data_IF_141559068496
#
_entry.id   IF_141559068496
#
_cell.length_a   1.000
_cell.length_b   1.000
_cell.length_c   1.000
_cell.angle_alpha   90.00
_cell.angle_beta   90.00
_cell.angle_gamma   90.00
#
_symmetry.space_group_name_H-M   'P 1'
#
loop_
_entity.id
_entity.type
_entity.pdbx_description
1 polymer ?
#
# COMPACT_ATOMS: atom_id res chain seq x y z
N UNK A 1 -28.32 -44.03 -59.21
CA UNK A 1 -29.04 -43.84 -57.72
C UNK A 1 -27.88 -43.87 -56.76
N UNK A 2 -27.17 -42.43 -56.83
CA UNK A 2 -25.77 -41.85 -56.13
C UNK A 2 -26.34 -40.72 -56.12
N UNK A 3 -26.18 -39.52 -55.30
CA UNK A 3 -25.39 -39.63 -54.00
C UNK A 3 -26.24 -38.08 -53.33
N UNK A 4 -26.99 -38.30 -52.31
CA UNK A 4 -27.82 -37.28 -51.54
C UNK A 4 -27.22 -37.13 -50.13
N UNK A 5 -26.74 -38.14 -49.53
CA UNK A 5 -25.85 -38.13 -47.89
C UNK A 5 -25.21 -37.09 -47.57
N UNK A 6 -24.04 -36.36 -49.34
CA UNK A 6 -23.30 -35.84 -48.80
C UNK A 6 -23.24 -34.30 -48.26
N UNK A 7 -24.49 -33.64 -48.67
CA UNK A 7 -25.06 -32.09 -48.05
C UNK A 7 -25.26 -32.02 -47.00
N UNK A 8 -25.97 -32.90 -46.42
CA UNK A 8 -26.37 -33.31 -44.57
C UNK A 8 -25.67 -32.56 -43.78
N UNK A 9 -23.85 -33.59 -44.19
CA UNK A 9 -23.00 -33.23 -43.34
C UNK A 9 -22.21 -32.12 -43.40
N UNK A 10 -22.43 -31.48 -44.15
CA UNK A 10 -21.34 -30.22 -44.64
C UNK A 10 -22.15 -28.83 -43.62
N UNK A 11 -23.45 -28.42 -43.38
CA UNK A 11 -24.36 -28.30 -42.80
C UNK A 11 -24.69 -28.57 -41.54
N UNK A 12 -24.54 -29.51 -40.75
CA UNK A 12 -24.42 -30.17 -39.20
C UNK A 12 -23.04 -29.22 -38.66
N UNK A 13 -21.99 -29.04 -39.72
CA UNK A 13 -20.45 -28.63 -38.90
C UNK A 13 -20.45 -27.54 -38.58
N UNK A 14 -21.25 -26.92 -39.60
CA UNK A 14 -20.87 -25.44 -39.72
C UNK A 14 -22.13 -24.36 -38.79
N UNK A 15 -22.62 -25.27 -38.18
CA UNK A 15 -23.53 -24.60 -36.91
C UNK A 15 -22.76 -24.72 -35.39
N UNK A 16 -21.63 -25.74 -35.35
CA UNK A 16 -21.22 -26.60 -34.34
C UNK A 16 -19.98 -25.31 -34.23
N UNK A 17 -19.46 -24.74 -35.33
CA UNK A 17 -18.16 -23.72 -35.06
C UNK A 17 -18.86 -22.56 -35.27
N UNK A 18 -20.16 -22.45 -35.35
CA UNK A 18 -20.25 -20.64 -35.02
C UNK A 18 -20.98 -20.53 -33.54
N UNK A 19 -21.37 -21.88 -33.26
CA UNK A 19 -22.03 -21.84 -31.77
C UNK A 19 -20.54 -21.46 -30.52
N UNK A 20 -19.26 -22.30 -31.15
CA UNK A 20 -18.26 -22.17 -30.50
C UNK A 20 -17.71 -20.79 -30.30
N UNK A 21 -17.81 -19.68 -31.03
CA UNK A 21 -17.73 -18.52 -31.24
C UNK A 21 -18.23 -17.36 -30.13
N UNK A 22 -19.21 -17.99 -29.39
CA UNK A 22 -19.89 -17.58 -28.51
C UNK A 22 -19.05 -17.36 -27.15
N UNK A 23 -18.12 -18.23 -27.11
CA UNK A 23 -17.32 -18.31 -25.59
C UNK A 23 -16.34 -17.44 -24.85
N UNK A 24 -16.02 -16.50 -26.39
CA UNK A 24 -14.76 -15.57 -25.23
C UNK A 24 -15.53 -14.12 -25.34
N UNK A 25 -16.43 -13.87 -24.49
CA UNK A 25 -16.71 -12.67 -24.08
C UNK A 25 -15.93 -12.70 -22.80
N UNK A 26 -14.74 -11.60 -23.45
CA UNK A 26 -13.67 -11.18 -22.42
C UNK A 26 -14.14 -10.56 -21.60
N UNK A 27 -14.36 -11.31 -20.26
CA UNK A 27 -14.41 -10.70 -18.95
C UNK A 27 -13.74 -9.81 -18.44
N UNK A 28 -14.17 -8.43 -19.03
CA UNK A 28 -13.47 -7.44 -18.39
C UNK A 28 -13.75 -7.69 -17.32
N UNK A 29 -12.94 -7.69 -15.94
CA UNK A 29 -13.81 -7.66 -14.38
C UNK A 29 -13.28 -6.50 -14.53
N UNK A 30 -14.21 -5.55 -14.30
CA UNK A 30 -13.75 -4.13 -13.53
C UNK A 30 -13.49 -4.60 -12.25
N UNK A 31 -12.47 -3.82 -11.99
CA UNK A 31 -11.52 -3.79 -10.59
C UNK A 31 -12.85 -3.14 -9.36
N UNK A 32 -13.09 -3.91 -8.58
CA UNK A 32 -14.66 -3.68 -7.61
C UNK A 32 -14.27 -2.12 -6.91
N UNK A 33 -15.09 -0.78 -6.92
CA UNK A 33 -14.55 0.16 -6.56
C UNK A 33 -15.43 0.35 -4.89
N UNK A 34 -15.21 1.20 -4.16
CA UNK A 34 -15.98 1.88 -2.78
C UNK A 34 -15.50 2.89 -2.42
N UNK A 35 -16.66 4.01 -2.48
CA UNK A 35 -16.58 5.02 -1.71
C UNK A 35 -16.43 5.30 -0.60
N UNK A 36 -15.54 6.07 -0.11
CA UNK A 36 -15.55 6.27 1.49
C UNK A 36 -14.57 7.54 1.76
N UNK A 37 -14.76 7.92 3.03
CA UNK A 37 -14.08 8.64 3.11
C UNK A 37 -13.07 8.35 4.24
N UNK A 38 -11.81 9.26 4.33
CA UNK A 38 -10.45 8.68 5.28
C UNK A 38 -10.27 10.36 5.80
N UNK A 39 -8.73 9.89 6.28
CA UNK A 39 -8.34 10.89 7.21
C UNK A 39 -6.96 11.36 6.41
N UNK A 40 -7.08 12.79 6.27
CA UNK A 40 -5.43 13.14 5.15
C UNK A 40 -4.73 14.20 6.62
N UNK A 41 -3.80 14.10 6.89
CA UNK A 41 -3.05 15.00 7.89
C UNK A 41 -2.11 15.56 6.85
N UNK A 42 -1.56 16.77 7.12
CA UNK A 42 -0.63 17.46 6.58
C UNK A 42 0.22 18.37 8.01
N UNK A 43 1.41 18.49 8.14
CA UNK A 43 2.23 19.31 8.98
C UNK A 43 2.17 21.02 7.97
N UNK A 44 2.11 22.05 9.10
CA UNK A 44 2.49 23.23 9.22
C UNK A 44 4.16 23.92 8.62
N UNK A 45 4.70 24.13 8.38
CA UNK A 45 6.14 23.55 7.83
C UNK A 45 6.39 24.75 8.99
N UNK A 46 6.35 25.68 9.40
CA UNK A 46 6.87 27.11 10.29
C UNK A 46 6.23 26.46 11.66
N UNK A 47 5.21 25.98 11.79
CA UNK A 47 4.74 26.09 13.46
C UNK A 47 4.78 24.83 13.65
N UNK A 48 5.08 23.63 13.02
CA UNK A 48 5.16 21.70 12.96
C UNK A 48 3.93 21.61 13.59
N UNK A 49 2.49 22.34 13.33
CA UNK A 49 1.11 21.57 14.00
C UNK A 49 0.91 20.58 12.67
N UNK A 50 -0.06 19.75 13.26
CA UNK A 50 -0.63 18.52 12.27
C UNK A 50 -1.91 19.07 11.91
N UNK A 51 -2.32 19.56 11.10
CA UNK A 51 -3.67 19.52 10.85
C UNK A 51 -4.57 17.88 10.36
N UNK A 52 -5.95 17.76 10.54
CA UNK A 52 -6.42 16.75 9.91
C UNK A 52 -7.52 17.32 9.31
N UNK A 53 -8.02 16.51 7.91
CA UNK A 53 -9.00 17.34 7.03
C UNK A 53 -9.67 15.76 6.52
N UNK A 54 -10.83 15.64 6.25
CA UNK A 54 -11.80 14.68 6.28
C UNK A 54 -12.08 14.91 4.50
N UNK A 55 -11.38 13.53 3.60
CA UNK A 55 -11.66 13.71 2.39
C UNK A 55 -12.43 12.31 2.08
N UNK A 56 -13.05 12.14 0.91
CA UNK A 56 -13.96 11.45 0.05
C UNK A 56 -13.36 11.17 -1.03
N UNK A 57 -13.38 9.69 -1.43
CA UNK A 57 -12.47 9.15 -2.91
C UNK A 57 -13.51 8.09 -3.08
N UNK A 58 -13.64 7.85 -4.30
CA UNK A 58 -13.98 6.13 -4.94
C UNK A 58 -12.48 5.51 -4.95
N UNK A 59 -12.08 4.10 -4.23
CA UNK A 59 -10.98 3.61 -4.54
C UNK A 59 -11.22 2.58 -4.72
N UNK A 60 -10.39 1.92 -5.24
CA UNK A 60 -10.18 0.55 -5.87
C UNK A 60 -10.18 -0.27 -4.97
N UNK A 61 -11.04 -1.36 -4.99
CA UNK A 61 -11.06 -2.69 -3.64
C UNK A 61 -9.69 -3.40 -3.71
N UNK A 62 -8.85 -3.54 -2.50
CA UNK A 62 -8.02 -4.56 -2.33
C UNK A 62 -8.14 -5.95 -2.58
N UNK A 63 -7.62 -6.75 -2.64
CA UNK A 63 -7.50 -8.33 -3.25
C UNK A 63 -6.06 -8.86 -3.00
N UNK A 64 -6.70 -9.97 -2.52
CA UNK A 64 -5.35 -10.95 -2.51
C UNK A 64 -4.64 -11.42 -3.15
N UNK A 65 -4.74 -11.08 -4.15
CA UNK A 65 -4.20 -11.11 -5.71
C UNK A 65 -3.14 -9.81 -6.13
N UNK A 66 -3.51 -8.13 -5.21
CA UNK A 66 -2.92 -7.76 -6.17
C UNK A 66 -1.45 -7.42 -5.11
N UNK A 67 -0.24 -7.82 -6.17
CA UNK A 67 1.00 -7.53 -6.18
C UNK A 67 1.89 -6.11 -6.43
N UNK A 68 0.81 -5.91 -7.21
CA UNK A 68 1.30 -4.40 -8.03
C UNK A 68 0.04 -3.44 -7.31
N UNK A 69 0.22 -2.14 -6.56
CA UNK A 69 -0.36 -1.23 -6.56
C UNK A 69 -0.13 0.31 -7.38
N UNK A 70 -1.30 0.97 -7.94
CA UNK A 70 -1.35 2.35 -8.72
C UNK A 70 -0.14 1.61 -10.22
N UNK A 71 0.25 3.05 -10.96
CA UNK A 71 0.59 3.09 -11.97
C UNK A 71 1.57 4.05 -12.02
N UNK A 72 3.10 3.97 -12.73
CA UNK A 72 4.01 5.73 -13.08
C UNK A 72 3.75 6.33 -13.27
N UNK A 73 3.50 7.36 -12.70
CA UNK A 73 3.66 8.58 -12.61
C UNK A 73 1.84 9.47 -12.63
N UNK A 74 1.21 8.24 -11.79
CA UNK A 74 -0.06 8.39 -11.11
C UNK A 74 -0.24 8.61 -9.86
N UNK A 75 -1.60 9.45 -9.57
CA UNK A 75 -2.15 9.37 -7.95
C UNK A 75 -3.43 8.58 -8.39
N UNK A 76 -3.43 7.24 -7.57
CA UNK A 76 -4.26 6.35 -7.50
C UNK A 76 -4.70 6.30 -6.18
N UNK A 77 -5.94 5.40 -5.71
CA UNK A 77 -7.03 5.34 -4.67
C UNK A 77 -6.84 3.87 -4.47
N UNK A 78 -6.44 3.21 -3.52
CA UNK A 78 -7.25 1.65 -2.97
C UNK A 78 -7.39 1.84 -1.45
N UNK A 79 -8.47 0.64 -1.75
CA UNK A 79 -9.54 0.48 -0.12
C UNK A 79 -8.96 -1.01 0.25
N UNK A 80 -9.27 -0.94 1.69
CA UNK A 80 -9.45 -2.26 2.48
C UNK A 80 -10.57 -2.45 2.79
N UNK A 81 -11.50 -3.45 1.92
CA UNK A 81 -12.93 -3.09 2.96
C UNK A 81 -13.77 -4.81 3.17
N UNK A 82 -12.22 -4.87 3.53
CA UNK A 82 -12.99 -6.74 4.12
C UNK A 82 -11.30 -7.05 4.58
N UNK A 83 -11.48 -7.72 5.58
CA UNK A 83 -10.22 -8.80 6.11
C UNK A 83 -9.11 -9.37 4.74
N UNK A 84 -8.14 -8.85 5.05
CA UNK A 84 -7.17 -9.05 3.30
C UNK A 84 -5.92 -9.45 3.57
N UNK A 85 -5.76 -10.80 3.45
CA UNK A 85 -4.29 -11.03 3.37
C UNK A 85 -3.39 -11.26 1.74
N UNK A 86 -2.62 -10.74 1.68
CA UNK A 86 -1.50 -10.72 -0.01
C UNK A 86 -1.03 -11.37 0.85
N UNK A 87 -0.69 -12.82 0.10
CA UNK A 87 0.60 -13.60 0.78
C UNK A 87 1.66 -13.25 -0.26
N UNK A 88 1.64 -12.57 -0.87
CA UNK A 88 3.09 -11.78 -1.48
C UNK A 88 3.69 -10.32 -1.52
N UNK A 89 4.74 -10.36 -1.90
CA UNK A 89 4.96 -8.75 -1.75
C UNK A 89 4.52 -7.86 -2.59
N UNK A 90 4.13 -7.03 -2.72
CA UNK A 90 3.46 -5.91 -2.93
C UNK A 90 4.68 -4.47 -3.15
N UNK A 91 4.05 -4.06 -4.74
CA UNK A 91 4.87 -2.67 -4.80
C UNK A 91 4.21 -1.76 -5.69
N UNK A 92 4.27 -0.51 -5.16
CA UNK A 92 4.06 0.69 -5.10
C UNK A 92 4.50 1.54 -6.12
N UNK A 93 3.73 1.63 -7.21
CA UNK A 93 3.88 2.71 -8.28
C UNK A 93 3.38 3.95 -8.82
N UNK A 94 4.05 4.96 -8.87
CA UNK A 94 3.52 6.37 -8.75
C UNK A 94 3.27 6.69 -7.48
N UNK A 95 1.75 7.56 -6.92
CA UNK A 95 1.48 8.22 -5.69
C UNK A 95 0.16 7.34 -5.37
N UNK A 96 0.46 6.27 -4.71
CA UNK A 96 -0.46 5.55 -3.76
C UNK A 96 -1.17 5.82 -2.43
N UNK A 97 -2.89 6.28 -2.72
CA UNK A 97 -3.40 6.22 -1.46
C UNK A 97 -3.71 5.03 -1.11
N UNK A 98 -3.64 4.35 0.13
CA UNK A 98 -4.18 3.31 0.67
C UNK A 98 -4.94 3.44 2.06
N UNK A 99 -6.31 3.32 1.87
CA UNK A 99 -7.12 3.60 2.84
C UNK A 99 -7.43 2.27 3.36
N UNK A 100 -7.37 2.25 4.97
CA UNK A 100 -7.76 0.86 5.23
C UNK A 100 -9.35 0.89 5.87
N UNK A 101 -10.13 0.30 5.75
CA UNK A 101 -10.86 0.31 6.02
C UNK A 101 -11.11 0.30 7.43
N UNK A 102 -12.81 0.23 8.34
CA UNK A 102 -12.85 0.07 9.64
C UNK A 102 -12.43 -1.28 10.02
N UNK A 103 -12.00 -1.52 11.19
CA UNK A 103 -11.75 -2.73 11.40
C UNK A 103 -11.09 -3.95 10.87
N UNK A 104 -10.35 -3.53 9.56
CA UNK A 104 -10.12 -4.92 8.34
C UNK A 104 -8.64 -4.56 8.69
N UNK A 105 -7.87 -5.44 8.80
CA UNK A 105 -6.46 -6.16 8.63
C UNK A 105 -6.09 -5.90 7.10
N UNK A 106 -5.00 -5.48 6.69
CA UNK A 106 -4.06 -5.96 5.30
C UNK A 106 -3.05 -6.36 5.89
N UNK A 107 -3.14 -7.72 5.96
CA UNK A 107 -1.74 -8.41 5.80
C UNK A 107 -0.94 -8.39 4.47
N UNK A 108 0.24 -8.52 4.80
CA UNK A 108 1.39 -8.64 3.49
C UNK A 108 2.89 -8.98 3.90
N UNK A 109 3.23 -9.50 2.96
CA UNK A 109 5.14 -9.61 3.47
C UNK A 109 5.92 -9.03 3.36
N UNK A 110 6.39 -7.87 2.27
CA UNK A 110 6.47 -6.56 2.29
C UNK A 110 5.96 -5.75 1.21
N UNK A 111 5.86 -4.29 1.98
CA UNK A 111 5.82 -3.27 0.64
C UNK A 111 6.91 -3.19 0.34
N UNK A 112 7.13 -2.47 -0.93
CA UNK A 112 8.46 -1.82 -1.77
C UNK A 112 7.68 -0.65 -2.33
N UNK A 113 8.19 0.42 -2.70
CA UNK A 113 8.28 1.61 -2.88
C UNK A 113 9.53 1.96 -3.46
N UNK A 114 9.12 1.56 -5.05
CA UNK A 114 10.66 2.03 -5.84
C UNK A 114 11.05 3.66 -6.32
N UNK A 115 12.03 3.80 -6.99
CA UNK A 115 12.44 5.13 -7.26
C UNK A 115 10.77 5.80 -7.74
N UNK A 116 11.17 7.05 -7.09
CA UNK A 116 9.85 8.12 -7.74
C UNK A 116 8.36 7.33 -7.15
N UNK A 117 8.29 6.70 -6.96
CA UNK A 117 6.92 6.11 -5.94
C UNK A 117 6.70 6.67 -4.55
N UNK A 118 5.41 7.13 -4.34
CA UNK A 118 4.75 7.39 -3.05
C UNK A 118 3.99 6.85 -2.40
N UNK A 119 4.08 6.55 -1.42
CA UNK A 119 3.14 5.52 -0.35
C UNK A 119 1.88 6.25 0.62
N UNK A 120 0.95 6.76 0.59
CA UNK A 120 0.27 7.37 1.66
C UNK A 120 -0.60 5.89 2.26
N UNK A 121 -0.69 5.80 3.83
CA UNK A 121 -1.18 5.07 4.38
C UNK A 121 -2.35 5.71 5.42
N UNK A 122 -3.30 5.95 5.16
CA UNK A 122 -4.96 6.38 5.46
C UNK A 122 -5.53 5.68 6.64
N UNK A 123 -6.15 5.51 7.52
CA UNK A 123 -7.62 4.96 8.27
C UNK A 123 -8.78 5.78 7.43
N UNK A 124 -9.41 4.89 7.64
CA UNK A 124 -11.16 5.69 7.11
C UNK A 124 -11.96 6.29 8.19
N UNK A 125 -11.87 7.62 7.79
CA UNK A 125 -12.78 7.87 9.36
C UNK A 125 -14.04 8.19 9.39
N UNK A 126 -14.47 8.37 10.60
CA UNK A 126 -14.93 7.91 11.43
C UNK A 126 -15.50 6.45 12.41
N UNK A 127 -14.26 5.98 12.13
CA UNK A 127 -13.47 4.36 12.33
C UNK A 127 -12.56 4.61 13.29
N UNK A 128 -11.85 3.13 14.01
CA UNK A 128 -10.83 2.71 14.45
C UNK A 128 -10.39 1.49 14.46
N UNK A 129 -9.25 0.83 14.48
CA UNK A 129 -8.88 -0.59 14.38
C UNK A 129 -8.01 -0.71 13.23
N UNK A 130 -8.55 0.12 12.12
CA UNK A 130 -7.81 -0.14 10.96
C UNK A 130 -6.47 -0.73 11.30
N UNK A 131 -5.96 -1.83 10.92
CA UNK A 131 -4.34 -1.98 10.55
C UNK A 131 -3.97 -2.85 9.39
N UNK A 132 -2.29 -2.35 9.22
CA UNK A 132 -1.66 -2.58 7.75
C UNK A 132 -0.50 -3.86 9.21
N UNK A 133 -0.44 -5.31 8.50
CA UNK A 133 0.20 -6.20 9.05
C UNK A 133 1.47 -6.58 8.19
N UNK A 134 2.84 -6.16 8.35
CA UNK A 134 3.50 -6.50 7.44
C UNK A 134 4.99 -6.69 8.15
N UNK A 135 6.04 -7.79 7.40
CA UNK A 135 7.10 -7.92 7.47
C UNK A 135 8.04 -6.48 7.64
N UNK A 136 8.19 -5.62 6.45
CA UNK A 136 8.37 -4.18 5.88
C UNK A 136 7.71 -3.11 5.27
N UNK A 137 8.14 -2.45 5.30
CA UNK A 137 8.33 -1.14 3.79
C UNK A 137 9.50 -0.78 3.67
N UNK A 138 9.87 -1.09 2.35
CA UNK A 138 11.14 -0.81 1.85
C UNK A 138 10.86 0.41 0.46
N UNK A 139 12.07 1.33 1.14
CA UNK A 139 12.12 2.75 0.45
C UNK A 139 13.17 2.51 -0.85
N UNK A 140 13.22 2.29 -1.91
CA UNK A 140 14.64 1.99 -2.83
C UNK A 140 15.34 3.17 -3.04
N UNK A 141 14.78 3.94 -3.15
CA UNK A 141 15.73 5.17 -3.34
C UNK A 141 15.70 6.93 -2.59
N UNK A 142 16.42 7.61 -2.80
CA UNK A 142 16.10 8.61 -1.66
C UNK A 142 14.55 9.35 -2.15
N UNK A 143 13.92 9.03 -3.72
CA UNK A 143 12.96 9.83 -4.12
C UNK A 143 11.46 8.81 -3.59
N UNK A 144 11.89 7.78 -2.88
CA UNK A 144 10.92 6.66 -2.71
C UNK A 144 10.18 7.17 -1.21
N UNK A 145 9.07 7.60 -1.00
CA UNK A 145 8.62 8.23 0.54
C UNK A 145 7.39 7.05 0.87
N UNK A 146 6.98 7.40 2.15
CA UNK A 146 5.98 7.25 2.94
C UNK A 146 5.59 7.79 3.92
N UNK A 147 4.25 8.17 3.61
CA UNK A 147 3.72 9.24 4.47
C UNK A 147 2.40 8.17 5.33
N UNK A 148 2.98 8.15 6.31
CA UNK A 148 1.69 7.53 7.72
C UNK A 148 0.33 8.68 7.99
N UNK A 149 -0.78 8.89 7.62
CA UNK A 149 -1.61 9.60 8.10
C UNK A 149 -2.35 9.29 9.61
N UNK A 150 -2.19 7.75 9.26
CA UNK A 150 -3.19 7.58 10.71
C UNK A 150 -3.71 5.54 10.44
N UNK A 151 -4.44 5.23 11.48
CA UNK A 151 -4.19 3.59 11.27
C UNK A 151 -3.45 2.87 12.69
N UNK A 152 -3.32 1.64 12.34
CA UNK A 152 -2.53 0.99 12.87
C UNK A 152 -1.47 0.47 12.03
N UNK A 153 0.23 0.28 12.04
CA UNK A 153 1.10 -0.19 11.32
C UNK A 153 2.16 -1.08 11.69
N UNK A 154 1.36 -2.33 11.95
CA UNK A 154 2.69 -3.36 12.67
C UNK A 154 3.65 -3.76 11.51
N UNK A 155 5.13 -3.18 11.52
CA UNK A 155 5.69 -3.29 10.32
C UNK A 155 6.93 -4.13 11.24
N UNK A 156 6.90 -5.90 11.74
CA UNK A 156 7.60 -6.14 12.40
C UNK A 156 8.95 -6.75 12.21
N UNK A 157 9.09 -6.80 11.12
CA UNK A 157 10.23 -7.51 10.06
C UNK A 157 10.65 -8.91 10.80
N UNK A 158 11.48 -10.15 10.04
CA UNK A 158 12.18 -10.61 9.99
C UNK A 158 13.22 -10.46 11.32
N UNK A 159 14.07 -11.26 11.89
CA UNK A 159 15.04 -11.08 13.37
C UNK A 159 16.35 -10.76 12.38
N UNK A 160 16.75 -9.77 13.44
CA UNK A 160 17.96 -8.82 12.49
C UNK A 160 18.03 -7.42 11.14
N UNK A 161 16.45 -7.55 10.87
CA UNK A 161 15.78 -6.43 10.03
C UNK A 161 15.18 -5.22 10.38
N UNK A 162 14.99 -4.31 9.82
CA UNK A 162 14.24 -2.86 9.79
C UNK A 162 12.52 -3.33 9.20
N UNK A 163 12.19 -2.74 10.04
CA UNK A 163 10.38 -2.62 9.72
C UNK A 163 10.32 -1.49 8.88
N UNK A 164 10.74 -0.03 8.88
CA UNK A 164 10.72 0.70 7.64
C UNK A 164 12.09 1.08 7.29
N UNK A 165 12.46 0.93 6.29
CA UNK A 165 13.57 0.89 5.67
C UNK A 165 14.16 0.92 4.42
N UNK A 166 15.42 2.07 4.33
CA UNK A 166 15.68 2.55 2.86
C UNK A 166 15.92 3.93 2.80
N UNK A 167 15.91 4.50 2.14
CA UNK A 167 16.64 5.62 1.15
C UNK A 167 15.77 6.85 1.14
N UNK A 168 14.13 6.47 1.05
CA UNK A 168 13.43 7.97 1.14
C UNK A 168 12.80 8.41 2.43
N UNK A 169 12.27 9.19 2.31
CA UNK A 169 11.63 9.90 3.63
C UNK A 169 10.39 8.96 4.19
N UNK A 170 10.61 9.43 4.95
CA UNK A 170 9.50 8.56 6.05
C UNK A 170 9.40 9.71 7.21
N UNK A 171 7.47 10.15 6.87
CA UNK A 171 6.60 11.35 7.50
C UNK A 171 5.50 10.43 8.26
N UNK A 172 5.35 10.25 9.71
CA UNK A 172 4.21 9.98 10.60
C UNK A 172 3.43 11.47 10.92
N UNK A 173 2.24 11.20 10.60
CA UNK A 173 1.35 12.87 11.42
C UNK A 173 0.69 11.80 12.08
N UNK A 174 0.46 10.84 12.18
CA UNK A 174 -0.66 9.90 13.19
C UNK A 174 -0.79 8.51 13.16
N UNK A 175 -1.88 8.29 14.19
CA UNK A 175 -1.94 6.64 14.40
C UNK A 175 -0.99 5.66 15.29
N UNK A 176 -0.98 4.64 14.83
CA UNK A 176 0.20 3.54 15.89
C UNK A 176 0.94 3.09 15.32
N UNK A 177 2.29 2.88 15.64
CA UNK A 177 3.28 2.50 14.72
C UNK A 177 3.64 1.45 15.23
N UNK A 178 3.90 -0.05 15.14
CA UNK A 178 4.94 -1.02 15.82
C UNK A 178 5.67 -1.29 14.83
N UNK A 179 7.18 -1.04 15.22
CA UNK A 179 8.10 -1.60 14.27
C UNK A 179 9.39 -2.09 15.39
N UNK A 180 9.87 -2.90 14.21
CA UNK A 180 11.16 -3.43 15.28
C UNK A 180 12.62 -2.70 15.01
N UNK A 181 12.25 -1.85 14.06
CA UNK A 181 13.33 -0.60 13.76
C UNK A 181 12.80 -0.04 12.56
N UNK A 182 13.20 1.72 12.79
CA UNK A 182 12.77 2.32 12.08
C UNK A 182 14.10 2.90 11.72
N UNK A 183 13.97 3.23 10.41
CA UNK A 183 15.76 3.12 9.88
C UNK A 183 15.78 3.41 8.48
N UNK A 184 15.62 5.15 8.44
CA UNK A 184 16.00 6.04 6.80
C UNK A 184 17.27 6.12 7.09
N UNK A 185 18.20 5.88 5.52
CA UNK A 185 19.84 6.08 5.82
C UNK A 185 19.90 4.66 5.85
N UNK A 186 20.95 4.45 5.02
CA UNK A 186 22.13 3.27 4.18
C UNK A 186 22.35 2.47 5.66
N UNK A 187 22.26 1.67 5.49
CA UNK A 187 22.23 0.26 6.37
C UNK A 187 23.98 -0.55 5.79
N UNK A 188 24.97 0.05 5.09
CA UNK A 188 26.12 -0.35 4.61
C UNK A 188 26.98 1.16 4.35
N UNK A 189 27.90 1.41 4.87
CA UNK A 189 29.10 2.35 4.79
C UNK A 189 28.62 3.69 3.89
N UNK A 190 28.64 4.48 4.70
CA UNK A 190 29.67 6.09 4.41
C UNK A 190 28.95 6.32 3.56
N UNK A 191 28.15 7.10 3.05
CA UNK A 191 27.41 8.67 3.18
C UNK A 191 26.03 8.78 3.39
N UNK A 192 26.77 10.40 4.48
CA UNK A 192 25.02 10.32 5.28
C UNK A 192 24.91 11.98 4.56
N UNK A 193 23.98 11.70 3.57
CA UNK A 193 22.94 12.56 2.94
C UNK A 193 21.42 11.75 3.76
N UNK A 194 21.38 12.67 4.86
CA UNK A 194 20.00 12.73 5.54
C UNK A 194 18.87 12.68 5.13
N UNK A 195 18.31 11.38 4.26
CA UNK A 195 16.94 11.59 4.37
C UNK A 195 15.83 11.87 5.50
N UNK A 196 14.65 12.57 5.47
CA UNK A 196 13.95 12.46 6.79
C UNK A 196 13.26 11.73 7.14
N UNK A 197 13.16 11.61 8.93
CA UNK A 197 12.24 10.85 9.78
C UNK A 197 11.74 11.98 10.18
N UNK A 198 10.25 12.50 9.99
CA UNK A 198 9.51 13.54 10.12
C UNK A 198 8.30 12.50 11.17
N UNK A 199 8.45 13.00 12.76
CA UNK A 199 7.71 12.37 13.37
C UNK A 199 6.45 13.53 14.12
N UNK A 200 5.94 13.65 13.58
CA UNK A 200 4.78 14.77 14.21
C UNK A 200 3.98 14.78 15.17
N UNK A 201 3.01 13.07 15.13
CA UNK A 201 2.14 13.22 15.91
C UNK A 201 1.92 11.28 16.09
N UNK A 202 0.91 10.66 16.99
CA UNK A 202 0.78 9.11 16.78
C UNK A 202 1.67 9.06 18.14
N UNK A 203 1.41 7.10 18.41
CA UNK A 203 2.19 6.39 19.42
C UNK A 203 3.20 5.34 18.46
N UNK A 204 4.51 5.64 19.06
CA UNK A 204 5.29 4.89 18.10
C UNK A 204 6.31 3.96 19.39
N UNK A 205 5.75 2.42 18.95
CA UNK A 205 6.76 1.79 19.77
C UNK A 205 7.80 1.13 18.84
N UNK A 206 9.25 1.20 19.02
CA UNK A 206 10.08 0.96 18.09
C UNK A 206 11.10 -0.24 19.16
N UNK A 207 10.72 -1.71 18.67
CA UNK A 207 11.24 -2.73 19.12
C UNK A 207 12.56 -2.63 18.77
N UNK A 208 13.65 -2.30 19.41
CA UNK A 208 14.84 -2.28 18.74
C UNK A 208 15.96 -3.03 19.30
N UNK A 209 16.55 -4.38 18.18
CA UNK A 209 17.75 -5.50 18.90
C UNK A 209 19.62 -4.55 18.62
N UNK A 210 19.14 -3.55 17.77
CA UNK A 210 20.17 -2.31 18.27
C UNK A 210 20.09 -0.94 17.76
N UNK A 211 20.81 -0.20 18.04
CA UNK A 211 20.72 1.23 18.34
C UNK A 211 20.68 1.71 17.10
N UNK A 212 19.37 2.60 16.13
CA UNK A 212 19.52 3.35 14.67
C UNK A 212 18.89 4.54 15.19
N UNK A 213 19.54 5.48 15.32
CA UNK A 213 18.71 7.03 15.08
C UNK A 213 19.64 7.81 14.10
N UNK A 214 19.09 8.03 12.80
CA UNK A 214 18.92 9.11 11.66
C UNK A 214 18.91 10.10 12.68
N UNK A 215 19.32 11.60 12.37
CA UNK A 215 19.03 12.38 12.72
C UNK A 215 16.59 12.62 12.95
N UNK A 216 16.04 12.66 13.92
CA UNK A 216 14.84 12.68 13.98
C UNK A 216 14.77 14.07 14.08
N UNK A 217 14.18 14.89 13.00
CA UNK A 217 13.19 16.21 13.06
C UNK A 217 11.97 16.06 14.54
N UNK A 218 12.40 16.24 15.68
CA UNK A 218 10.82 15.81 16.23
C UNK A 218 10.24 16.94 16.98
N UNK A 219 8.62 16.93 17.17
CA UNK A 219 8.03 17.86 17.56
C UNK A 219 6.57 17.61 18.34
N UNK A 220 6.38 16.33 18.10
CA UNK A 220 5.02 15.77 19.09
C UNK A 220 4.88 14.44 18.85
N UNK A 221 5.76 13.23 19.29
CA UNK A 221 5.03 12.03 19.09
C UNK A 221 5.33 11.64 20.83
N UNK A 222 5.00 10.61 21.36
CA UNK A 222 5.53 9.58 22.68
C UNK A 222 6.28 8.75 21.88
N UNK A 223 7.62 8.41 21.73
CA UNK A 223 8.47 7.03 21.46
C UNK A 223 8.39 6.70 22.71
N UNK A 224 7.74 5.13 22.69
CA UNK A 224 8.16 4.18 23.41
C UNK A 224 9.17 3.68 23.04
N UNK A 225 10.61 3.62 23.74
CA UNK A 225 11.99 2.40 22.89
C UNK A 225 11.84 1.02 24.29
#
# INVERSE_FOLDING_TARGET
MKTTKSVIIRMGIMLVIAALLVGALAVTVSAETQTLSYVERTVNPSTKAVTATTKSVTATVVTASDTVLGEAGKETYYVVSSETTIDKYVTVNGTVHLIIGAKYDLGTKNITVPEGATLHIHEASGVSGASLNLNAINLKSESSNVYIHGGTVNATGPIGTTGVNGFGDVVIYGGTITAKNIGVGATDFGDVTANLVGIYGGNITVNTDTYLVPAIGMTGGDIKT
#
